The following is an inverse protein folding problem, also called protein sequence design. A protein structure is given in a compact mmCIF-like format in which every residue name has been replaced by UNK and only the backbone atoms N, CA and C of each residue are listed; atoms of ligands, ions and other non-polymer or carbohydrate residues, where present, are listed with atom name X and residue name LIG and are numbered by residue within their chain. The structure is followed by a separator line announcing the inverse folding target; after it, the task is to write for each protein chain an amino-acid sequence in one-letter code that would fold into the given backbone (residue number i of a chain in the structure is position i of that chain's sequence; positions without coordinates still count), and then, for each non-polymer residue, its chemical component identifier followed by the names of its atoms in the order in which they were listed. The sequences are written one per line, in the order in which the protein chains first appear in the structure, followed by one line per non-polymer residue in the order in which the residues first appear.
data_IF_008666982610
#
_entry.id   IF_008666982610
#
_cell.length_a   1.000
_cell.length_b   1.000
_cell.length_c   1.000
_cell.angle_alpha   90.00
_cell.angle_beta   90.00
_cell.angle_gamma   90.00
#
_symmetry.space_group_name_H-M   'P 1'
#
loop_
_entity.id
_entity.type
_entity.pdbx_description
1 polymer ?
#
# COMPACT_ATOMS: atom_id res chain seq x y z
N UNK A 1 50.59 -23.89 -14.29
CA UNK A 1 49.83 -24.26 -13.27
C UNK A 1 48.63 -22.94 -12.87
N UNK A 2 47.44 -23.37 -13.05
CA UNK A 2 46.45 -22.36 -13.69
C UNK A 2 46.08 -22.16 -11.84
N UNK A 3 45.78 -21.78 -11.02
CA UNK A 3 45.22 -21.75 -9.93
C UNK A 3 43.66 -20.80 -10.40
N UNK A 4 42.78 -22.21 -10.47
CA UNK A 4 41.38 -21.22 -10.58
C UNK A 4 41.00 -20.84 -8.94
N UNK A 5 40.33 -19.72 -8.98
CA UNK A 5 40.36 -19.32 -7.63
C UNK A 5 39.00 -19.74 -7.41
N UNK A 6 38.54 -20.76 -6.16
CA UNK A 6 37.28 -20.63 -6.21
C UNK A 6 36.22 -19.80 -5.63
N UNK A 7 36.56 -18.57 -5.89
CA UNK A 7 35.89 -17.52 -5.44
C UNK A 7 35.22 -17.04 -7.02
N UNK A 8 36.32 -17.03 -7.70
CA UNK A 8 35.54 -16.73 -9.63
C UNK A 8 34.66 -17.88 -10.45
N UNK A 9 34.67 -19.24 -9.66
CA UNK A 9 33.65 -20.16 -10.00
C UNK A 9 32.57 -20.43 -9.46
N UNK A 10 32.19 -19.65 -8.38
CA UNK A 10 30.68 -19.63 -7.64
C UNK A 10 30.03 -18.39 -8.38
N UNK A 11 31.11 -17.05 -9.17
CA UNK A 11 30.22 -16.15 -9.66
C UNK A 11 30.49 -16.91 -11.03
N UNK A 12 30.46 -17.25 -11.59
CA UNK A 12 30.44 -17.82 -12.95
C UNK A 12 29.26 -18.51 -12.47
N UNK A 13 29.13 -19.69 -11.81
CA UNK A 13 27.55 -20.47 -12.16
C UNK A 13 26.87 -19.56 -11.24
N UNK A 14 26.61 -18.84 -10.68
CA UNK A 14 25.56 -17.95 -10.71
C UNK A 14 25.08 -16.67 -11.63
N UNK A 15 25.76 -16.21 -12.27
CA UNK A 15 25.89 -15.50 -13.50
C UNK A 15 25.06 -16.61 -14.66
N UNK A 16 25.77 -17.99 -14.88
CA UNK A 16 24.59 -19.27 -15.79
C UNK A 16 23.53 -19.65 -15.51
N UNK A 17 23.00 -19.21 -14.15
CA UNK A 17 22.12 -19.58 -13.58
C UNK A 17 20.75 -18.42 -13.40
N UNK A 18 21.24 -17.35 -13.23
CA UNK A 18 20.74 -15.96 -13.89
C UNK A 18 20.27 -16.09 -15.04
N UNK A 19 20.88 -16.22 -16.13
CA UNK A 19 20.88 -15.95 -17.91
C UNK A 19 19.42 -17.45 -18.16
N UNK A 20 19.45 -18.26 -17.66
CA UNK A 20 18.29 -19.30 -17.77
C UNK A 20 17.08 -18.86 -17.66
N UNK A 21 16.59 -17.83 -16.59
CA UNK A 21 15.46 -17.75 -15.80
C UNK A 21 14.87 -16.44 -16.81
N UNK A 22 15.24 -16.00 -17.78
CA UNK A 22 14.82 -14.78 -18.91
C UNK A 22 14.13 -15.56 -19.78
N UNK A 23 13.96 -16.89 -20.21
CA UNK A 23 13.40 -17.68 -21.49
C UNK A 23 12.04 -18.01 -21.04
N UNK A 24 11.70 -17.51 -19.78
CA UNK A 24 9.96 -17.45 -19.50
C UNK A 24 9.09 -16.75 -18.92
N UNK A 25 8.38 -15.80 -20.30
CA UNK A 25 7.45 -14.73 -19.84
C UNK A 25 7.12 -14.05 -21.14
N UNK A 26 6.32 -14.85 -21.92
CA UNK A 26 5.71 -14.08 -23.33
C UNK A 26 4.72 -15.09 -23.42
N UNK A 27 3.64 -15.15 -22.76
CA UNK A 27 1.86 -15.83 -22.83
C UNK A 27 1.15 -14.90 -23.28
N UNK A 28 0.88 -13.83 -24.61
CA UNK A 28 -0.32 -12.96 -24.86
C UNK A 28 -1.13 -13.44 -24.45
N UNK A 29 -2.75 -13.08 -24.20
CA UNK A 29 -3.72 -13.35 -24.42
C UNK A 29 -4.66 -12.64 -25.14
N UNK A 30 -5.13 -13.14 -26.70
CA UNK A 30 -5.86 -12.65 -27.44
C UNK A 30 -7.26 -12.38 -27.11
N UNK A 31 -7.45 -11.31 -26.71
CA UNK A 31 -9.26 -11.30 -26.73
C UNK A 31 -9.97 -11.69 -28.09
N UNK A 32 -10.54 -12.80 -27.55
CA UNK A 32 -11.76 -13.14 -28.44
C UNK A 32 -12.86 -12.58 -28.14
N UNK A 33 -13.26 -11.51 -28.97
CA UNK A 33 -14.74 -11.04 -29.08
C UNK A 33 -15.83 -12.12 -29.31
N UNK A 34 -16.61 -12.32 -28.68
CA UNK A 34 -17.84 -13.33 -28.89
C UNK A 34 -19.13 -12.55 -28.43
N UNK A 35 -19.82 -12.64 -29.42
CA UNK A 35 -20.94 -11.81 -30.51
C UNK A 35 -21.94 -12.48 -29.17
N UNK A 36 -22.36 -11.09 -28.44
CA UNK A 36 -23.77 -11.59 -27.24
C UNK A 36 -25.17 -11.87 -28.13
N UNK A 37 -25.18 -12.97 -27.95
CA UNK A 37 -26.63 -13.51 -28.44
C UNK A 37 -27.43 -13.82 -27.21
N UNK A 38 -29.07 -12.86 -27.23
CA UNK A 38 -29.71 -12.07 -26.59
C UNK A 38 -30.94 -13.20 -25.95
N UNK A 39 -30.54 -13.58 -24.59
CA UNK A 39 -31.21 -14.29 -24.03
C UNK A 39 -32.38 -13.40 -23.18
N UNK A 40 -33.73 -13.79 -22.94
CA UNK A 40 -34.50 -13.86 -22.48
C UNK A 40 -34.26 -13.33 -20.87
N UNK A 41 -35.35 -12.17 -20.46
CA UNK A 41 -34.60 -12.43 -19.05
C UNK A 41 -35.17 -13.18 -18.01
N UNK A 42 -34.95 -13.71 -17.29
CA UNK A 42 -35.16 -14.57 -15.83
C UNK A 42 -35.68 -13.50 -14.87
N UNK A 43 -36.66 -13.65 -13.81
CA UNK A 43 -36.90 -13.08 -12.93
C UNK A 43 -35.65 -12.89 -11.94
N UNK A 44 -34.54 -11.82 -11.97
CA UNK A 44 -33.96 -11.46 -10.89
C UNK A 44 -34.45 -11.39 -9.32
N UNK A 45 -33.56 -12.10 -8.40
CA UNK A 45 -33.85 -12.17 -6.81
C UNK A 45 -33.14 -11.14 -6.69
N UNK A 46 -33.58 -10.13 -5.20
CA UNK A 46 -33.39 -9.16 -5.41
C UNK A 46 -32.19 -8.95 -4.59
N UNK A 47 -31.55 -8.31 -5.11
CA UNK A 47 -29.35 -7.87 -4.99
C UNK A 47 -29.86 -7.87 -3.42
N UNK A 48 -29.08 -8.71 -3.20
CA UNK A 48 -28.56 -9.08 -1.59
C UNK A 48 -27.20 -7.66 -1.04
N UNK A 49 -28.30 -7.00 -0.76
CA UNK A 49 -27.57 -5.48 0.09
C UNK A 49 -26.03 -5.95 0.30
N UNK A 50 -24.91 -5.31 -0.47
CA UNK A 50 -23.71 -5.31 0.18
C UNK A 50 -23.79 -4.54 1.38
N UNK A 51 -23.47 -4.72 2.45
CA UNK A 51 -22.97 -3.95 3.72
C UNK A 51 -22.05 -2.39 3.29
N UNK A 52 -23.08 -1.63 3.56
CA UNK A 52 -22.33 -0.30 3.04
C UNK A 52 -21.25 0.08 3.84
N UNK A 53 -20.61 0.42 3.36
CA UNK A 53 -19.10 1.19 3.96
C UNK A 53 -19.38 1.72 5.22
N UNK A 54 -19.41 1.13 6.37
CA UNK A 54 -19.09 2.33 7.67
C UNK A 54 -18.89 3.05 7.70
N UNK A 55 -19.09 4.56 7.21
CA UNK A 55 -17.98 5.43 7.25
C UNK A 55 -17.99 5.48 8.65
N UNK A 56 -16.59 5.54 9.02
CA UNK A 56 -15.84 5.43 10.35
C UNK A 56 -15.41 6.90 10.67
N UNK A 57 -16.66 7.76 11.57
CA UNK A 57 -16.18 8.90 11.55
C UNK A 57 -14.90 9.20 12.77
N UNK A 58 -14.20 9.98 11.55
CA UNK A 58 -12.68 10.36 11.93
C UNK A 58 -12.91 12.12 12.58
N UNK A 59 -12.36 11.59 13.73
CA UNK A 59 -12.07 12.96 14.68
C UNK A 59 -10.83 13.42 14.99
N UNK A 60 -9.66 12.54 14.57
CA UNK A 60 -8.24 12.40 15.49
C UNK A 60 -7.66 11.84 14.03
N UNK A 61 -6.64 12.52 13.87
CA UNK A 61 -5.63 11.76 12.53
C UNK A 61 -4.22 11.87 13.53
N UNK A 62 -3.69 10.01 13.49
CA UNK A 62 -2.25 10.01 13.81
C UNK A 62 -1.41 10.31 12.90
N UNK A 63 -0.36 11.32 12.79
CA UNK A 63 0.00 12.07 12.06
C UNK A 63 1.69 11.51 11.60
N UNK A 64 2.24 10.90 10.45
CA UNK A 64 3.31 10.44 10.13
C UNK A 64 4.29 11.24 9.69
N UNK A 65 4.01 12.42 9.46
CA UNK A 65 4.44 13.71 8.43
C UNK A 65 3.68 14.81 7.54
N UNK A 66 4.46 15.59 7.14
CA UNK A 66 3.49 16.84 6.51
C UNK A 66 4.57 17.48 5.13
N UNK A 67 4.63 17.62 4.18
CA UNK A 67 5.28 17.56 3.53
C UNK A 67 4.71 18.66 2.11
N UNK A 68 5.95 19.66 2.24
CA UNK A 68 5.38 20.55 1.30
C UNK A 68 5.57 20.40 -0.71
N UNK A 69 6.17 18.47 -0.73
CA UNK A 69 6.28 18.47 -2.01
C UNK A 69 5.36 17.29 -1.69
N UNK A 70 3.86 17.05 -3.07
CA UNK A 70 2.93 16.19 -3.12
C UNK A 70 3.79 14.70 -3.36
N UNK A 71 4.66 14.45 -3.85
CA UNK A 71 5.29 13.30 -4.39
C UNK A 71 6.34 12.58 -3.03
N UNK A 72 6.39 13.60 -2.10
CA UNK A 72 7.08 12.78 -0.95
C UNK A 72 6.10 12.63 0.55
N UNK A 73 5.02 13.07 0.55
CA UNK A 73 3.38 12.03 0.58
C UNK A 73 3.17 10.97 0.42
N UNK A 74 2.83 11.16 -1.13
CA UNK A 74 2.63 9.44 -1.88
C UNK A 74 3.75 8.37 -1.48
N UNK A 75 4.61 9.07 -1.66
CA UNK A 75 6.12 7.73 -1.44
C UNK A 75 5.85 7.28 0.11
N UNK A 76 5.33 8.35 1.01
CA UNK A 76 5.63 7.74 2.62
C UNK A 76 4.23 7.13 2.58
N UNK A 77 3.05 7.40 1.85
CA UNK A 77 1.94 7.09 2.05
C UNK A 77 2.30 5.46 1.46
N UNK A 78 2.93 5.56 0.56
CA UNK A 78 2.94 3.68 -0.18
C UNK A 78 3.51 3.34 0.89
N UNK A 79 4.60 3.18 1.57
CA UNK A 79 5.27 2.67 2.32
C UNK A 79 4.44 2.60 3.33
N UNK A 80 3.54 3.31 3.93
CA UNK A 80 2.57 3.04 5.39
C UNK A 80 1.56 2.19 5.42
N UNK A 81 0.83 2.30 3.43
CA UNK A 81 -0.46 0.97 3.02
C UNK A 81 0.66 -0.35 3.42
N UNK A 82 2.15 -0.50 2.84
CA UNK A 82 2.55 -1.82 2.53
C UNK A 82 2.97 -2.13 3.98
N UNK A 83 2.78 -1.55 5.20
CA UNK A 83 3.25 -1.68 6.82
C UNK A 83 1.55 -2.30 6.89
N UNK A 84 0.80 -2.08 6.21
CA UNK A 84 -0.58 -2.36 6.78
C UNK A 84 -1.50 -1.63 7.59
N UNK A 85 -1.08 -0.31 7.45
CA UNK A 85 -2.26 1.08 8.08
C UNK A 85 -2.93 1.54 7.14
N UNK A 86 -3.71 2.16 7.39
CA UNK A 86 -5.12 2.65 6.59
C UNK A 86 -4.52 4.00 6.22
N UNK A 87 -3.34 4.48 5.55
CA UNK A 87 -2.83 5.69 5.24
C UNK A 87 -3.50 6.58 5.01
N UNK A 88 -3.65 7.72 4.83
CA UNK A 88 -4.93 9.04 3.86
C UNK A 88 -3.68 10.16 3.69
N UNK A 89 -3.69 11.10 2.63
CA UNK A 89 -2.59 12.15 2.41
C UNK A 89 -4.26 12.84 2.82
N UNK A 90 -3.96 14.05 3.68
CA UNK A 90 -4.84 14.79 3.80
C UNK A 90 -4.44 16.30 3.72
N UNK A 91 -5.04 17.46 2.85
CA UNK A 91 -4.95 18.74 3.11
C UNK A 91 -4.46 19.12 4.36
N UNK A 92 -3.56 20.18 4.33
CA UNK A 92 -3.07 20.73 5.53
C UNK A 92 -2.25 22.21 5.31
N UNK A 93 -3.15 23.21 4.97
CA UNK A 93 -2.72 24.52 4.85
C UNK A 93 -2.05 24.63 3.14
N UNK A 94 -0.94 24.60 2.88
CA UNK A 94 0.02 24.59 1.88
C UNK A 94 0.59 23.41 1.78
N UNK A 95 0.39 22.35 2.34
CA UNK A 95 0.68 21.15 2.43
C UNK A 95 0.23 19.90 2.32
N UNK A 96 0.63 18.78 2.08
CA UNK A 96 0.12 17.37 2.43
C UNK A 96 0.76 16.56 3.65
N UNK A 97 -0.48 16.22 4.82
CA UNK A 97 -0.35 15.80 5.60
C UNK A 97 -0.18 14.12 5.56
N UNK A 98 0.47 13.09 5.77
CA UNK A 98 0.70 11.63 5.98
C UNK A 98 -0.08 11.38 6.93
N UNK A 99 -1.12 10.49 7.32
CA UNK A 99 -1.85 9.83 8.32
C UNK A 99 -1.14 8.54 8.45
N UNK A 100 -1.04 8.12 9.46
CA UNK A 100 -1.25 6.41 9.81
C UNK A 100 -2.76 5.95 9.82
N UNK A 101 -3.40 6.26 10.41
CA UNK A 101 -4.88 6.22 10.71
C UNK A 101 -5.87 7.02 11.79
N UNK A 102 -7.09 6.82 11.16
CA UNK A 102 -7.94 7.67 11.49
C UNK A 102 -8.75 7.42 13.24
N UNK A 103 -9.39 7.94 13.92
CA UNK A 103 -9.84 7.54 15.50
C UNK A 103 -10.88 8.32 15.82
N UNK A 104 -12.02 8.02 16.11
CA UNK A 104 -12.87 8.49 16.45
C UNK A 104 -12.94 9.40 18.24
N UNK A 105 -11.90 8.53 18.77
CA UNK A 105 -11.81 9.58 20.15
C UNK A 105 -10.34 9.56 20.36
N UNK A 106 -10.06 10.80 20.97
CA UNK A 106 -8.81 11.28 21.41
C UNK A 106 -7.99 9.81 22.40
N UNK A 107 -8.76 9.46 23.00
CA UNK A 107 -7.96 8.32 23.84
C UNK A 107 -7.90 7.09 22.88
N UNK A 108 -8.44 7.40 21.97
CA UNK A 108 -7.68 5.56 20.97
C UNK A 108 -6.44 6.01 20.03
N UNK A 109 -6.74 7.15 19.61
CA UNK A 109 -5.35 7.89 19.16
C UNK A 109 -4.39 7.96 19.89
N UNK A 110 -4.66 8.71 21.20
CA UNK A 110 -3.64 8.57 22.04
C UNK A 110 -2.76 6.69 22.28
N UNK A 111 -3.35 5.92 22.65
CA UNK A 111 -3.17 4.77 22.75
C UNK A 111 -2.23 3.96 21.44
N UNK A 112 -2.91 4.99 20.78
CA UNK A 112 -2.40 4.11 18.87
C UNK A 112 -0.85 4.94 19.05
N UNK A 113 -0.60 6.41 19.39
CA UNK A 113 0.47 7.12 19.72
C UNK A 113 1.75 6.33 20.02
N UNK A 114 0.99 5.68 21.69
CA UNK A 114 1.74 5.70 22.45
C UNK A 114 2.80 4.20 22.15
N UNK A 115 2.24 3.42 21.39
CA UNK A 115 2.44 1.97 20.63
C UNK A 115 3.53 2.64 19.30
N UNK A 116 2.98 3.91 18.47
CA UNK A 116 3.82 3.67 17.39
C UNK A 116 5.38 4.53 18.13
N UNK A 117 5.30 5.43 18.47
CA UNK A 117 6.14 6.12 18.78
C UNK A 117 7.47 4.91 19.29
N UNK A 118 7.27 4.22 19.84
CA UNK A 118 8.29 3.01 20.32
C UNK A 118 8.91 2.64 19.36
N UNK A 119 8.36 2.56 18.07
CA UNK A 119 8.88 1.80 16.61
C UNK A 119 10.03 2.67 16.04
N UNK A 120 11.21 2.41 15.83
CA UNK A 120 12.30 2.85 15.35
C UNK A 120 12.12 4.08 14.16
N UNK A 121 12.32 5.33 13.87
CA UNK A 121 11.92 6.22 12.99
C UNK A 121 10.24 7.02 13.32
N UNK A 122 9.83 6.46 14.38
CA UNK A 122 8.78 7.01 14.46
C UNK A 122 8.00 7.88 14.97
N UNK A 123 9.45 8.68 15.67
CA UNK A 123 9.68 9.31 17.50
C UNK A 123 8.81 10.71 17.04
N UNK A 124 8.46 10.78 15.76
CA UNK A 124 7.97 12.46 15.39
C UNK A 124 6.50 12.30 14.94
N UNK A 125 5.74 10.94 15.22
CA UNK A 125 4.44 11.31 15.14
C UNK A 125 3.56 12.04 16.27
N UNK A 126 2.05 12.39 16.13
CA UNK A 126 1.81 12.79 16.35
C UNK A 126 0.08 12.63 16.45
N UNK A 127 -0.74 13.45 17.28
CA UNK A 127 -1.81 13.30 16.90
C UNK A 127 -2.64 14.81 17.12
N UNK A 128 -3.33 14.58 15.31
CA UNK A 128 -4.10 16.24 14.73
C UNK A 128 -5.48 15.62 15.14
N UNK A 129 -6.71 16.86 15.89
CA UNK A 129 -7.71 16.71 15.67
C UNK A 129 -8.04 17.31 14.72
N UNK A 130 -9.44 16.54 13.95
CA UNK A 130 -10.16 17.12 12.55
C UNK A 130 -11.05 18.45 13.11
N UNK A 131 -10.91 19.49 12.59
CA UNK A 131 -11.58 20.53 12.67
C UNK A 131 -13.10 21.14 11.97
#
# INVERSE_FOLDING_TARGET
MIEINYSTMKITVILLALSLLCLFSCKDKKVKEEVVEVAKPEPVAPPKEEPKPVVKQVNYYLVAGCFKIPENAERLQAKLIQEGYDSRIVPFYNMSMVTYDGYETRKEAQVALNRIVREPGKELTWVYPVR
#
